data_IF_641463107533
#
_entry.id   IF_641463107533
#
_cell.length_a   1.000
_cell.length_b   1.000
_cell.length_c   1.000
_cell.angle_alpha   90.00
_cell.angle_beta   90.00
_cell.angle_gamma   90.00
#
_symmetry.space_group_name_H-M   'P 1'
#
loop_
_entity.id
_entity.type
_entity.pdbx_description
1 polymer ?
#
# COMPACT_ATOMS: atom_id res chain seq x y z
N UNK A 1 -4.41 18.08 -3.13
CA UNK A 1 -4.72 16.72 -3.11
C UNK A 1 -3.04 15.84 -3.28
N UNK A 2 -2.71 15.10 -2.23
CA UNK A 2 -1.51 14.43 -2.05
C UNK A 2 -1.01 13.63 -3.45
N UNK A 3 0.50 13.74 -4.16
CA UNK A 3 0.64 13.33 -5.58
C UNK A 3 0.90 12.03 -5.36
N UNK A 4 1.50 11.80 -4.19
CA UNK A 4 2.30 10.23 -4.45
C UNK A 4 1.67 9.29 -3.07
N UNK A 5 0.99 8.30 -3.15
CA UNK A 5 0.82 7.40 -2.20
C UNK A 5 2.04 6.88 -1.09
N UNK A 6 2.12 7.36 -0.21
CA UNK A 6 3.00 6.76 0.47
C UNK A 6 2.08 5.39 1.60
N UNK A 7 2.85 4.48 2.89
CA UNK A 7 2.86 3.27 3.03
C UNK A 7 0.95 3.24 3.53
N UNK A 8 1.08 4.24 4.35
CA UNK A 8 0.28 4.84 5.11
C UNK A 8 -1.16 4.76 4.59
N UNK A 9 -0.79 5.69 3.33
CA UNK A 9 -1.66 6.14 2.59
C UNK A 9 -2.34 4.69 2.10
N UNK A 10 -1.71 3.78 1.11
CA UNK A 10 -1.90 2.76 0.51
C UNK A 10 -2.62 1.81 1.55
N UNK A 11 -2.71 1.32 2.73
CA UNK A 11 -3.01 1.20 4.10
C UNK A 11 -4.91 1.58 3.94
N UNK A 12 -4.85 2.96 3.93
CA UNK A 12 -6.31 3.45 4.59
C UNK A 12 -6.86 3.27 3.02
N UNK A 13 -6.50 3.49 1.46
CA UNK A 13 -6.82 3.24 0.43
C UNK A 13 -7.62 2.17 0.10
N UNK A 14 -6.80 1.32 0.93
CA UNK A 14 -7.38 -0.44 0.95
C UNK A 14 -8.13 -0.81 1.76
N UNK A 15 -8.22 0.05 2.74
CA UNK A 15 -9.04 -0.28 3.43
C UNK A 15 -10.25 0.38 3.24
N UNK A 16 -10.43 1.70 2.44
CA UNK A 16 -11.96 2.48 1.80
C UNK A 16 -12.49 1.27 0.74
N UNK A 17 -11.12 0.84 -0.06
CA UNK A 17 -11.67 -0.20 -1.40
C UNK A 17 -12.12 -1.40 -0.57
N UNK A 18 -11.66 -2.03 0.38
CA UNK A 18 -12.23 -3.45 0.88
C UNK A 18 -13.93 -2.84 1.28
N UNK A 19 -13.84 -1.67 1.85
CA UNK A 19 -15.44 -1.27 2.53
C UNK A 19 -16.12 -1.20 1.40
N UNK A 20 -16.48 -0.41 0.47
CA UNK A 20 -16.87 0.12 -0.53
C UNK A 20 -17.11 -0.66 -1.86
N UNK A 21 -15.82 -1.41 -2.33
CA UNK A 21 -15.89 -2.33 -3.67
C UNK A 21 -15.82 -3.55 -3.47
N UNK A 22 -15.15 -3.76 -2.49
CA UNK A 22 -15.47 -5.49 -3.01
C UNK A 22 -17.02 -5.84 -2.39
N UNK A 23 -17.16 -7.21 -3.77
CA UNK A 23 -18.31 -7.77 -3.77
C UNK A 23 -18.81 -7.16 -4.98
N UNK A 24 -18.65 -5.75 -5.68
CA UNK A 24 -18.88 -5.15 -6.96
C UNK A 24 -18.38 -6.11 -8.14
N UNK A 25 -19.42 -5.99 -8.91
CA UNK A 25 -19.19 -6.47 -10.46
C UNK A 25 -18.28 -4.63 -11.21
N UNK A 26 -17.38 -5.60 -11.83
CA UNK A 26 -16.50 -4.92 -12.94
C UNK A 26 -17.82 -4.69 -14.24
N UNK A 27 -18.12 -3.08 -14.47
CA UNK A 27 -18.85 -2.63 -15.26
C UNK A 27 -18.24 -2.74 -16.86
N UNK A 28 -17.22 -1.42 -16.39
CA UNK A 28 -16.48 -1.61 -17.86
C UNK A 28 -15.23 -0.73 -17.54
N UNK A 29 -14.28 -0.88 -17.94
CA UNK A 29 -12.70 0.12 -18.19
C UNK A 29 -12.40 0.91 -18.62
N UNK A 30 -12.25 1.72 -18.48
CA UNK A 30 -10.99 2.78 -19.10
C UNK A 30 -10.07 3.31 -18.86
N UNK A 31 -9.53 4.19 -20.08
CA UNK A 31 -8.09 4.67 -19.97
C UNK A 31 -7.84 6.27 -19.83
N UNK A 32 -7.44 6.65 -19.37
CA UNK A 32 -7.13 8.40 -19.78
C UNK A 32 -5.71 8.30 -20.21
N UNK A 33 -4.59 7.49 -19.69
CA UNK A 33 -3.38 7.63 -20.50
C UNK A 33 -2.70 6.03 -20.25
N UNK A 34 -1.04 6.13 -20.51
CA UNK A 34 -0.72 4.61 -20.34
C UNK A 34 -0.56 4.30 -19.07
N UNK A 35 -0.78 5.14 -17.99
CA UNK A 35 -0.76 4.80 -16.64
C UNK A 35 -1.72 5.17 -15.49
N UNK A 36 -2.53 5.86 -16.50
CA UNK A 36 -4.14 5.70 -15.32
C UNK A 36 -5.33 5.49 -15.76
N UNK A 37 -5.50 4.76 -15.08
CA UNK A 37 -6.91 3.49 -15.70
C UNK A 37 -8.01 3.49 -14.28
N UNK A 38 -9.36 3.57 -15.30
CA UNK A 38 -10.78 3.37 -14.17
C UNK A 38 -11.32 2.34 -14.30
N UNK A 39 -11.74 1.80 -13.15
CA UNK A 39 -12.26 0.46 -13.40
C UNK A 39 -14.08 0.99 -12.89
N UNK A 40 -15.32 1.21 -13.71
CA UNK A 40 -16.58 1.13 -12.96
C UNK A 40 -16.94 0.00 -12.74
N UNK A 41 -17.48 -0.10 -11.35
CA UNK A 41 -17.95 -1.45 -10.51
C UNK A 41 -19.68 -0.74 -10.14
N UNK A 42 -19.76 -1.57 -10.28
CA UNK A 42 -21.49 -1.80 -9.66
C UNK A 42 -21.93 -2.88 -8.84
N UNK A 43 -23.37 -2.67 -8.13
CA UNK A 43 -23.65 -3.65 -7.05
C UNK A 43 -25.31 -3.36 -6.83
N UNK A 44 -25.93 -3.90 -7.86
CA UNK A 44 -27.26 -3.53 -7.70
C UNK A 44 -27.84 -2.08 -8.11
N UNK A 45 -27.67 -1.36 -7.13
CA UNK A 45 -28.23 -0.07 -7.21
C UNK A 45 -26.58 0.72 -7.62
N UNK A 46 -25.72 0.72 -6.30
CA UNK A 46 -24.79 1.35 -6.46
C UNK A 46 -23.69 1.21 -7.26
N UNK A 47 -22.79 2.00 -7.57
CA UNK A 47 -22.04 2.23 -8.40
C UNK A 47 -21.06 3.00 -8.30
N UNK A 48 -19.73 2.61 -8.30
CA UNK A 48 -18.39 3.30 -7.62
C UNK A 48 -17.29 3.30 -9.09
N UNK A 49 -16.63 4.48 -9.15
CA UNK A 49 -15.31 4.32 -9.84
C UNK A 49 -14.07 4.32 -9.16
N UNK A 50 -13.43 2.82 -9.25
CA UNK A 50 -12.06 2.89 -8.37
C UNK A 50 -11.17 3.90 -9.82
N UNK A 51 -10.34 4.86 -9.77
CA UNK A 51 -8.95 5.07 -10.26
C UNK A 51 -7.87 4.71 -9.59
N UNK A 52 -6.63 4.17 -10.46
CA UNK A 52 -5.74 4.13 -10.23
C UNK A 52 -4.56 4.17 -11.41
N UNK A 53 -3.28 4.96 -10.87
CA UNK A 53 -2.50 5.49 -11.78
C UNK A 53 -0.72 5.10 -10.89
N UNK A 54 -0.51 4.07 -11.89
CA UNK A 54 0.85 3.31 -11.82
C UNK A 54 2.08 4.14 -11.17
N UNK A 55 2.35 4.08 -10.41
CA UNK A 55 3.44 4.88 -9.07
C UNK A 55 3.07 6.00 -8.76
N UNK A 56 2.34 6.34 -8.34
CA UNK A 56 1.38 7.37 -8.14
C UNK A 56 0.45 7.17 -6.79
N UNK A 57 -1.16 6.51 -6.98
CA UNK A 57 -1.81 6.67 -6.30
C UNK A 57 -3.23 5.55 -6.75
N UNK A 58 -4.16 5.54 -5.82
CA UNK A 58 -5.34 4.61 -5.80
C UNK A 58 -6.38 4.98 -5.20
N UNK A 59 -7.65 5.27 -5.88
CA UNK A 59 -8.61 5.75 -4.64
C UNK A 59 -9.84 5.84 -5.42
N UNK A 60 -11.18 5.71 -5.09
CA UNK A 60 -12.57 6.13 -5.15
C UNK A 60 -12.40 7.62 -5.70
N UNK A 61 -13.60 7.52 -6.84
CA UNK A 61 -13.59 9.16 -7.99
C UNK A 61 -14.93 8.92 -8.07
N UNK A 62 -15.73 10.20 -7.45
CA UNK A 62 -16.97 10.67 -8.39
C UNK A 62 -16.78 11.72 -9.19
N UNK A 63 -15.54 12.42 -9.72
CA UNK A 63 -15.10 13.00 -10.99
C UNK A 63 -15.32 12.20 -12.06
N UNK A 64 -15.87 12.95 -12.79
CA UNK A 64 -15.83 12.89 -14.69
C UNK A 64 -14.50 13.18 -15.17
N UNK A 65 -13.90 11.72 -15.58
CA UNK A 65 -12.32 11.88 -15.67
C UNK A 65 -12.66 11.55 -17.57
N UNK A 66 -11.50 12.69 -18.34
CA UNK A 66 -11.40 12.64 -19.54
C UNK A 66 -10.74 11.09 -19.62
N UNK A 67 -11.66 10.42 -21.27
CA UNK A 67 -11.60 9.23 -21.39
C UNK A 67 -10.95 8.85 -22.77
N UNK A 68 -9.88 7.83 -23.08
CA UNK A 68 -9.53 8.02 -24.61
C UNK A 68 -10.64 7.44 -25.23
N UNK A 69 -10.67 8.36 -26.40
CA UNK A 69 -12.00 7.52 -27.38
C UNK A 69 -11.93 6.24 -27.99
N UNK A 70 -10.24 6.00 -28.41
CA UNK A 70 -9.44 4.90 -28.50
C UNK A 70 -8.88 3.78 -27.29
N UNK A 71 -9.79 3.09 -26.66
CA UNK A 71 -9.65 2.40 -25.47
C UNK A 71 -7.91 1.77 -26.20
N UNK A 72 -6.36 1.93 -24.84
CA UNK A 72 -5.45 1.32 -25.38
C UNK A 72 -5.76 -0.41 -25.10
N UNK A 73 -4.42 -1.29 -25.99
CA UNK A 73 -4.44 -2.84 -26.21
C UNK A 73 -4.67 -2.84 -24.68
N UNK A 74 -3.95 -2.25 -23.80
CA UNK A 74 -3.83 -2.92 -22.31
C UNK A 74 -5.30 -2.95 -21.57
N UNK A 75 -5.71 -1.55 -21.75
CA UNK A 75 -7.37 -1.35 -21.56
C UNK A 75 -8.25 -2.67 -21.85
N UNK A 76 -8.07 -2.88 -23.21
CA UNK A 76 -8.66 -3.62 -23.89
C UNK A 76 -8.29 -5.47 -23.02
N UNK A 77 -7.61 -5.14 -22.64
CA UNK A 77 -7.07 -7.05 -22.18
C UNK A 77 -7.39 -7.07 -20.92
N UNK A 78 -7.72 -6.18 -20.07
CA UNK A 78 -8.27 -6.00 -18.94
C UNK A 78 -9.52 -6.31 -19.16
N UNK A 79 -10.48 -5.34 -20.39
CA UNK A 79 -11.49 -5.65 -20.65
C UNK A 79 -11.98 -6.84 -20.83
N UNK A 80 -11.63 -7.63 -21.42
CA UNK A 80 -11.69 -9.12 -21.84
C UNK A 80 -11.54 -10.30 -20.63
N UNK A 81 -10.79 -9.95 -19.90
CA UNK A 81 -10.37 -10.81 -19.05
C UNK A 81 -11.20 -10.64 -17.29
N UNK A 82 -11.60 -9.33 -16.82
CA UNK A 82 -12.08 -8.42 -16.09
C UNK A 82 -13.53 -8.20 -15.91
N UNK A 83 -14.02 -8.17 -17.29
CA UNK A 83 -15.16 -7.89 -17.85
C UNK A 83 -16.42 -8.84 -16.75
N UNK A 84 -17.61 -8.22 -15.83
CA UNK A 84 -18.36 -8.85 -14.95
C UNK A 84 -17.83 -9.29 -14.25
N UNK A 85 -16.54 -9.36 -13.64
CA UNK A 85 -16.13 -10.32 -12.46
C UNK A 85 -16.18 -9.14 -11.23
N UNK A 86 -16.51 -10.28 -9.94
CA UNK A 86 -16.68 -9.56 -8.64
C UNK A 86 -15.68 -9.20 -8.51
N UNK A 87 -15.23 -8.13 -7.81
CA UNK A 87 -13.89 -7.95 -6.94
C UNK A 87 -14.12 -9.07 -5.47
N UNK A 88 -13.23 -9.36 -5.21
CA UNK A 88 -12.82 -10.41 -4.16
C UNK A 88 -12.28 -9.93 -3.30
N UNK A 89 -11.26 -9.59 -3.75
CA UNK A 89 -10.12 -9.28 -2.32
C UNK A 89 -9.36 -7.71 -3.29
N UNK A 90 -8.61 -6.80 -2.18
CA UNK A 90 -7.60 -5.74 -2.12
C UNK A 90 -6.87 -5.98 -0.94
N UNK A 91 -5.84 -6.44 -1.80
CA UNK A 91 -4.75 -7.18 -0.67
C UNK A 91 -3.40 -5.57 -1.09
N UNK A 92 -2.61 -5.39 0.02
CA UNK A 92 -1.18 -4.70 -0.20
C UNK A 92 -0.03 -5.98 0.26
N UNK A 93 1.12 -6.43 -1.41
CA UNK A 93 1.85 -7.13 -1.25
C UNK A 93 3.13 -7.42 -0.31
N UNK A 94 3.12 -8.35 0.61
CA UNK A 94 4.50 -7.70 1.48
C UNK A 94 4.20 -6.55 2.45
N UNK A 95 4.71 -5.83 2.27
CA UNK A 95 4.93 -4.50 2.76
C UNK A 95 5.57 -3.31 2.28
N UNK A 96 6.00 -3.63 0.57
CA UNK A 96 6.21 -2.99 -0.80
C UNK A 96 4.67 -2.32 -0.99
N UNK A 97 4.96 -1.16 -1.44
CA UNK A 97 4.35 -0.72 -2.67
C UNK A 97 3.27 -0.93 -3.66
N UNK A 98 3.10 -1.73 -3.53
CA UNK A 98 2.34 -2.96 -4.60
C UNK A 98 1.16 -3.28 -4.17
N UNK A 99 -0.14 -3.71 -4.56
CA UNK A 99 -1.47 -4.09 -4.81
C UNK A 99 -1.71 -4.58 -5.46
N UNK A 100 -2.52 -5.77 -4.85
CA UNK A 100 -3.42 -7.20 -5.76
C UNK A 100 -4.54 -6.61 -5.85
N UNK A 101 -5.45 -6.72 -6.86
CA UNK A 101 -6.70 -6.84 -6.67
C UNK A 101 -7.46 -7.72 -7.48
N UNK A 102 -7.81 -9.16 -6.63
CA UNK A 102 -8.36 -10.30 -7.24
C UNK A 102 -9.57 -10.29 -7.57
N UNK A 103 -9.92 -10.17 -9.04
CA UNK A 103 -11.57 -10.37 -9.28
C UNK A 103 -11.80 -11.97 -9.85
N UNK A 104 -12.90 -12.55 -9.41
CA UNK A 104 -13.58 -14.15 -9.20
C UNK A 104 -12.37 -14.73 -8.55
N UNK A 105 -13.17 -15.73 -8.37
CA UNK A 105 -12.40 -16.92 -7.21
C UNK A 105 -12.05 -18.14 -7.76
N UNK A 106 -11.21 -18.90 -7.66
CA UNK A 106 -10.70 -20.19 -8.22
C UNK A 106 -9.64 -20.04 -9.09
N UNK A 107 -10.09 -20.97 -10.49
CA UNK A 107 -9.14 -21.06 -11.46
C UNK A 107 -10.23 -19.81 -12.44
N UNK A 108 -11.01 -18.99 -12.32
CA UNK A 108 -11.42 -18.22 -12.96
C UNK A 108 -11.08 -17.23 -12.43
N UNK A 109 -10.08 -16.77 -11.49
CA UNK A 109 -9.93 -15.70 -10.33
C UNK A 109 -8.58 -14.50 -11.94
N UNK A 110 -8.67 -13.90 -11.54
CA UNK A 110 -7.74 -13.04 -12.11
C UNK A 110 -7.25 -11.97 -11.24
N UNK A 111 -5.50 -11.49 -11.20
CA UNK A 111 -4.87 -10.57 -10.45
C UNK A 111 -4.37 -9.07 -11.05
N UNK A 112 -5.02 -8.02 -10.55
CA UNK A 112 -4.57 -7.02 -11.44
C UNK A 112 -3.41 -6.10 -9.98
N UNK A 113 -2.17 -6.29 -10.51
CA UNK A 113 -0.61 -6.25 -9.66
C UNK A 113 -0.63 -4.78 -9.94
N UNK A 114 -0.42 -3.79 -9.31
CA UNK A 114 -0.61 -2.18 -9.51
C UNK A 114 1.19 -1.98 -8.51
N UNK A 115 2.12 -1.06 -9.10
CA UNK A 115 3.48 -1.24 -8.72
C UNK A 115 2.96 0.46 -8.67
N UNK A 116 3.06 1.19 -7.07
CA UNK A 116 2.96 2.78 -6.54
C UNK A 116 4.33 3.37 -5.89
N UNK A 117 5.24 2.63 -6.95
CA UNK A 117 6.78 2.85 -6.86
C UNK A 117 7.19 3.28 -7.94
N UNK A 118 8.48 3.92 -7.57
CA UNK A 118 9.30 4.44 -9.30
C UNK A 118 8.59 4.97 -10.18
N UNK A 119 8.95 4.20 -10.89
CA UNK A 119 8.08 4.57 -12.94
C UNK A 119 6.55 3.93 -12.78
N UNK A 120 6.41 2.74 -11.45
CA UNK A 120 4.83 2.02 -11.39
C UNK A 120 4.79 1.11 -12.39
N UNK A 121 4.38 0.37 -12.54
CA UNK A 121 3.78 -0.79 -13.07
C UNK A 121 2.78 -1.12 -12.92
N UNK A 122 1.57 -1.58 -13.67
CA UNK A 122 0.50 -2.61 -14.28
C UNK A 122 -0.02 -4.03 -15.00
N UNK A 123 0.47 -4.77 -13.91
CA UNK A 123 0.36 -6.79 -14.64
C UNK A 123 -0.90 -7.31 -14.02
N UNK A 124 -1.89 -7.97 -15.37
CA UNK A 124 -2.51 -8.91 -15.62
C UNK A 124 -2.39 -9.77 -15.48
N UNK A 125 -2.05 -10.74 -14.28
CA UNK A 125 -2.50 -12.04 -13.89
C UNK A 125 -3.46 -12.90 -14.28
N UNK A 126 -3.20 -14.02 -14.05
CA UNK A 126 -4.19 -15.29 -14.16
C UNK A 126 -4.55 -15.47 -12.61
N UNK A 127 -5.02 -16.60 -12.42
CA UNK A 127 -5.25 -17.35 -10.73
C UNK A 127 -4.02 -18.16 -10.41
N UNK A 128 -2.97 -18.18 -10.96
CA UNK A 128 -1.76 -18.70 -11.03
C UNK A 128 -0.18 -18.16 -10.51
N UNK A 129 -0.78 -16.16 -10.65
CA UNK A 129 -0.20 -15.25 -11.16
C UNK A 129 0.94 -15.15 -12.92
N UNK A 130 0.34 -15.82 -13.19
CA UNK A 130 1.48 -15.80 -14.58
C UNK A 130 0.87 -14.84 -15.60
N UNK A 131 1.93 -14.20 -16.26
CA UNK A 131 1.52 -13.63 -17.29
C UNK A 131 2.66 -13.67 -18.50
N UNK A 132 3.55 -14.17 -18.25
CA UNK A 132 4.73 -14.86 -18.68
C UNK A 132 5.46 -16.09 -17.96
N UNK A 133 5.69 -15.38 -16.68
CA UNK A 133 5.96 -16.27 -15.77
C UNK A 133 5.97 -15.93 -14.35
N UNK A 134 5.49 -16.64 -13.47
CA UNK A 134 5.35 -16.14 -12.17
C UNK A 134 5.71 -15.03 -11.60
N UNK A 135 4.86 -13.94 -11.46
CA UNK A 135 4.92 -12.80 -10.67
C UNK A 135 5.24 -13.30 -9.27
N UNK A 136 6.57 -12.74 -8.57
CA UNK A 136 7.12 -12.79 -7.08
C UNK A 136 6.01 -12.09 -6.09
N UNK A 137 4.87 -13.04 -5.96
CA UNK A 137 4.02 -12.55 -4.89
C UNK A 137 4.67 -12.39 -3.03
N UNK A 138 5.69 -13.51 -3.33
CA UNK A 138 6.54 -13.10 -2.30
C UNK A 138 7.66 -12.12 -2.09
N UNK A 139 7.09 -11.10 -1.85
CA UNK A 139 8.02 -10.04 -1.26
C UNK A 139 8.77 -10.07 -0.29
N UNK A 140 9.98 -9.71 -0.26
CA UNK A 140 11.07 -10.26 0.40
C UNK A 140 10.22 -10.08 2.45
N UNK A 141 9.82 -11.09 2.82
CA UNK A 141 9.70 -11.37 4.22
C UNK A 141 10.82 -10.75 4.86
N UNK A 142 10.58 -9.46 4.98
CA UNK A 142 11.50 -8.68 6.21
C UNK A 142 10.35 -9.24 7.38
N UNK A 143 10.83 -10.80 7.73
CA UNK A 143 9.77 -10.61 9.14
C UNK A 143 9.38 -9.77 9.91
N UNK A 144 8.32 -10.05 10.69
CA UNK A 144 7.59 -9.28 11.40
C UNK A 144 8.32 -8.09 11.74
N UNK A 145 7.85 -6.77 11.63
CA UNK A 145 8.70 -5.59 12.17
C UNK A 145 7.90 -5.63 14.03
N UNK A 146 7.93 -6.63 14.13
CA UNK A 146 8.11 -6.93 15.70
C UNK A 146 9.54 -6.01 16.25
N UNK A 147 9.59 -5.03 17.00
CA UNK A 147 10.68 -4.64 16.94
C UNK A 147 11.05 -5.49 18.52
N UNK A 148 11.78 -6.00 18.31
CA UNK A 148 12.54 -7.03 19.35
C UNK A 148 13.80 -6.01 20.29
N UNK A 149 13.26 -5.78 21.11
CA UNK A 149 14.50 -4.14 21.54
C UNK A 149 15.62 -4.53 21.33
N UNK A 150 16.59 -6.19 21.21
CA UNK A 150 17.54 -6.57 20.82
C UNK A 150 17.81 -5.96 19.57
N UNK A 151 16.69 -5.95 18.32
CA UNK A 151 17.14 -5.88 17.46
C UNK A 151 17.26 -4.27 16.99
N UNK A 152 16.76 -3.54 17.79
CA UNK A 152 16.28 -2.09 17.86
C UNK A 152 17.58 -1.76 18.45
N UNK A 153 17.93 -2.39 19.30
CA UNK A 153 19.52 -1.90 19.92
C UNK A 153 20.67 -2.14 19.05
N UNK A 154 20.39 -3.17 18.15
CA UNK A 154 21.34 -3.53 17.04
C UNK A 154 21.54 -2.24 16.23
N UNK A 155 20.40 -1.81 16.01
CA UNK A 155 20.21 -0.78 14.44
C UNK A 155 20.77 0.43 15.29
N UNK A 156 20.62 0.68 16.35
CA UNK A 156 20.89 1.84 16.86
C UNK A 156 22.44 1.86 17.25
N UNK A 157 23.03 0.76 17.91
CA UNK A 157 24.81 1.01 18.11
C UNK A 157 25.50 0.75 16.88
N UNK A 158 24.60 0.36 15.43
CA UNK A 158 25.83 0.75 14.22
C UNK A 158 25.76 2.24 13.74
N UNK A 159 25.16 2.88 14.56
CA UNK A 159 24.64 4.33 13.97
C UNK A 159 25.77 5.19 14.93
N UNK A 160 26.14 6.22 14.03
CA UNK A 160 27.16 7.60 14.65
C UNK A 160 26.40 8.24 15.61
N UNK A 161 27.49 8.98 16.49
CA UNK A 161 26.78 10.25 17.42
C UNK A 161 26.38 11.51 16.25
N UNK A 162 25.11 11.84 16.22
CA UNK A 162 24.74 12.86 15.70
C UNK A 162 23.94 12.38 14.70
N UNK A 163 23.72 11.20 14.77
CA UNK A 163 22.96 10.38 12.95
C UNK A 163 21.44 10.42 13.60
N UNK A 164 20.28 11.22 13.19
CA UNK A 164 18.98 11.60 12.88
C UNK A 164 18.19 9.89 13.04
N UNK A 165 17.92 10.38 14.18
CA UNK A 165 16.78 8.72 14.53
C UNK A 165 15.96 8.58 13.74
N UNK A 166 14.85 9.40 13.10
CA UNK A 166 14.22 8.77 11.75
C UNK A 166 14.97 8.37 10.80
N UNK A 167 16.09 8.94 10.12
CA UNK A 167 16.82 8.34 8.86
C UNK A 167 16.95 6.93 9.19
N UNK A 168 17.47 6.42 10.51
CA UNK A 168 17.71 5.05 11.22
C UNK A 168 16.51 4.20 11.09
N UNK A 169 15.40 4.21 11.43
CA UNK A 169 14.49 3.99 11.53
C UNK A 169 13.70 3.68 9.89
N UNK A 170 13.41 4.40 9.35
CA UNK A 170 12.53 4.94 7.80
C UNK A 170 12.89 3.35 7.24
N UNK A 171 14.33 3.18 6.91
CA UNK A 171 14.80 2.42 5.85
C UNK A 171 14.54 0.71 6.60
N UNK A 172 14.40 0.57 8.11
CA UNK A 172 14.16 -0.91 8.61
C UNK A 172 13.08 -1.21 8.91
N UNK A 173 11.97 -0.43 8.86
CA UNK A 173 10.42 -0.41 9.34
C UNK A 173 9.49 -0.21 8.48
N UNK A 174 8.09 -0.72 8.50
CA UNK A 174 7.01 -0.46 7.42
C UNK A 174 6.53 0.25 7.77
N UNK A 175 6.51 1.62 8.80
CA UNK A 175 5.55 2.51 9.13
C UNK A 175 5.79 4.18 8.20
N UNK A 176 7.28 3.86 7.31
CA UNK A 176 7.31 5.31 6.26
C UNK A 176 7.53 6.78 7.64
N UNK A 177 8.20 7.61 6.89
CA UNK A 177 8.61 9.12 7.37
C UNK A 177 7.34 9.91 8.63
N UNK A 178 6.20 9.66 7.92
CA UNK A 178 5.58 10.21 8.35
C UNK A 178 4.84 9.58 10.30
N UNK A 179 4.26 8.51 9.74
CA UNK A 179 4.35 7.49 10.66
C UNK A 179 5.42 7.82 11.73
N UNK A 180 6.48 7.10 11.48
CA UNK A 180 7.71 7.53 12.56
C UNK A 180 7.55 8.85 13.12
N UNK A 181 7.35 9.88 12.42
CA UNK A 181 7.65 10.70 13.12
C UNK A 181 6.45 11.17 13.70
N UNK A 182 5.02 11.20 13.56
CA UNK A 182 4.19 10.87 14.44
C UNK A 182 4.27 10.10 15.78
N UNK A 183 4.45 9.08 16.19
CA UNK A 183 4.92 8.50 16.94
C UNK A 183 6.06 8.65 18.03
N UNK A 184 7.34 9.29 17.04
CA UNK A 184 8.54 9.54 17.53
C UNK A 184 8.00 11.06 18.71
N UNK A 185 7.26 12.03 18.28
CA UNK A 185 6.42 13.00 18.89
C UNK A 185 5.79 13.08 19.77
N UNK A 186 4.84 12.13 19.66
CA UNK A 186 3.66 11.60 20.89
C UNK A 186 4.54 11.12 21.64
N UNK A 187 5.82 10.28 21.92
CA UNK A 187 6.37 9.69 23.07
C UNK A 187 7.36 10.86 23.64
N UNK A 188 7.17 12.25 23.06
CA UNK A 188 8.35 13.13 23.19
C UNK A 188 9.51 13.84 23.12
N UNK A 189 9.85 12.69 21.58
CA UNK A 189 11.17 12.96 20.77
C UNK A 189 10.63 14.28 20.21
N UNK A 190 11.79 15.17 20.15
CA UNK A 190 11.77 16.21 19.55
C UNK A 190 11.95 15.71 17.90
N UNK A 191 11.47 16.60 17.04
CA UNK A 191 11.24 16.39 15.19
C UNK A 191 13.10 16.22 14.85
N UNK A 192 13.96 15.74 14.28
CA UNK A 192 14.52 15.16 13.99
C UNK A 192 16.04 15.28 15.12
N UNK A 193 15.44 14.40 16.29
CA UNK A 193 16.34 13.83 17.74
C UNK A 193 17.25 12.77 16.89
N UNK A 194 18.17 13.57 17.65
CA UNK A 194 19.73 12.84 17.13
C UNK A 194 20.52 11.65 18.09
N UNK A 195 21.39 10.97 17.60
CA UNK A 195 21.85 9.95 18.60
C UNK A 195 23.02 10.65 19.20
N UNK A 196 22.95 10.30 21.04
CA UNK A 196 23.91 11.10 21.60
C UNK A 196 23.93 12.70 21.96
N UNK A 197 22.71 13.32 21.39
CA UNK A 197 22.62 14.58 21.93
C UNK A 197 21.11 14.44 22.32
N UNK A 198 19.83 14.38 21.63
CA UNK A 198 18.43 14.20 22.12
C UNK A 198 18.21 12.40 22.73
N UNK A 199 18.90 12.20 22.01
CA UNK A 199 18.60 10.33 22.04
C UNK A 199 19.88 9.56 22.73
N UNK A 200 19.60 9.39 24.08
CA UNK A 200 20.53 8.12 24.69
C UNK A 200 20.13 6.68 24.16
N UNK A 201 20.86 6.41 23.71
CA UNK A 201 20.37 4.57 23.05
C UNK A 201 20.01 3.47 24.61
N UNK A 202 20.54 3.33 25.24
CA UNK A 202 20.78 2.70 26.92
C UNK A 202 19.51 3.50 27.67
N UNK A 203 18.82 4.54 27.68
CA UNK A 203 17.98 5.64 28.62
C UNK A 203 16.42 5.51 27.46
N UNK A 204 16.39 6.10 26.34
CA UNK A 204 15.55 5.95 25.43
C UNK A 204 15.09 5.19 24.95
N UNK A 205 15.40 3.87 24.87
CA UNK A 205 15.19 2.33 23.95
C UNK A 205 13.76 2.03 24.43
N UNK A 206 13.51 1.87 26.00
CA UNK A 206 12.21 1.49 26.47
C UNK A 206 11.07 2.33 25.00
N UNK A 207 11.64 3.46 25.72
CA UNK A 207 10.29 4.76 25.00
C UNK A 207 10.54 4.68 23.78
N UNK A 208 11.61 4.08 22.97
CA UNK A 208 11.51 4.00 21.44
C UNK A 208 10.55 2.64 20.91
N UNK A 209 11.03 1.91 21.76
CA UNK A 209 10.09 0.85 21.93
C UNK A 209 8.56 0.82 21.86
N UNK A 210 8.04 1.47 22.74
CA UNK A 210 6.80 1.59 23.23
C UNK A 210 6.21 2.58 21.88
N UNK A 211 6.50 3.74 21.26
CA UNK A 211 6.44 4.47 20.16
C UNK A 211 6.89 2.97 19.18
N UNK A 212 6.73 2.75 18.64
CA UNK A 212 7.00 1.50 17.37
C UNK A 212 5.89 0.84 17.88
N UNK A 213 5.46 0.20 18.82
CA UNK A 213 4.75 -0.50 19.20
C UNK A 213 3.01 0.05 18.94
N UNK A 214 3.13 1.81 19.42
CA UNK A 214 1.81 2.32 19.04
C UNK A 214 2.02 2.35 17.44
N UNK A 215 3.30 2.59 17.07
CA UNK A 215 2.88 2.97 14.94
C UNK A 215 2.33 1.39 14.74
N UNK A 216 2.77 0.45 15.33
CA UNK A 216 2.05 -1.11 14.98
C UNK A 216 0.76 -1.23 15.00
N UNK A 217 -0.21 -0.60 16.40
CA UNK A 217 -1.23 -0.78 16.33
C UNK A 217 -2.22 0.69 15.43
N UNK A 218 -1.50 1.18 15.30
CA UNK A 218 -1.94 2.31 13.92
C UNK A 218 -2.21 1.42 12.98
N UNK A 219 -0.95 1.18 12.42
CA UNK A 219 -1.49 0.41 11.26
C UNK A 219 -1.67 -0.65 11.02
N UNK A 220 -2.04 -1.86 12.57
CA UNK A 220 -2.91 -2.50 12.21
C UNK A 220 -5.05 -2.63 12.37
N UNK A 221 -5.12 -1.08 12.98
CA UNK A 221 -6.38 -0.77 12.76
C UNK A 221 -6.78 -0.09 11.44
N UNK A 222 -6.05 0.33 11.04
CA UNK A 222 -6.39 1.04 9.63
C UNK A 222 -6.84 -0.41 8.67
N UNK A 223 -5.20 -1.03 8.79
CA UNK A 223 -6.11 -2.49 8.20
C UNK A 223 -7.04 -3.56 8.77
N UNK A 224 -7.47 -3.61 9.71
CA UNK A 224 -8.50 -4.57 10.06
C UNK A 224 -10.00 -3.66 9.86
N UNK A 225 -10.07 -2.65 9.35
CA UNK A 225 -11.05 -1.45 9.00
C UNK A 225 -11.54 -2.22 7.38
N UNK A 226 -10.22 -2.84 7.47
CA UNK A 226 -10.41 -3.42 5.73
C UNK A 226 -10.76 -5.35 5.80
N UNK A 227 -11.28 -5.41 6.83
CA UNK A 227 -11.45 -6.82 6.77
C UNK A 227 -12.29 -7.11 7.78
N UNK A 228 -13.29 -6.47 8.10
CA UNK A 228 -15.09 -6.21 8.53
C UNK A 228 -15.62 -6.09 6.71
#
# INVERSE_FOLDING_TARGET
MKVRFTTIDIVAALAEINLRLVGMRVNQIYDVDHKTYLIRLHRSEEKAVLLFESGIRIHTTDFQWPKNPAPSGFSMKLRKHLNNKRLEKALQVGQDRIIDLQFGTGEAAYHVIIELYDRGNIVLCDYEFLVKEKYPMEGTAVEDCITNTEVLQSWLVSAKPGDNLKKILVPKTCYGPALIEHVLLEFGFPSNSRIGTQFDVTRDLPKLHLALKSADTIMQNIGNISKV
#
